data_IF_194524287151
#
_entry.id   IF_194524287151
#
_cell.length_a   1.000
_cell.length_b   1.000
_cell.length_c   1.000
_cell.angle_alpha   90.00
_cell.angle_beta   90.00
_cell.angle_gamma   90.00
#
_symmetry.space_group_name_H-M   'P 1'
#
loop_
_entity.id
_entity.type
_entity.pdbx_description
1 polymer ?
#
# COMPACT_ATOMS: atom_id res chain seq x y z
N UNK A 1 -10.53 -9.43 -3.26
CA UNK A 1 -11.59 -8.53 -5.00
C UNK A 1 -11.42 -7.32 -4.47
N UNK A 2 -10.08 -6.86 -5.43
CA UNK A 2 -10.25 -5.43 -4.80
C UNK A 2 -11.25 -4.51 -5.61
N UNK A 3 -11.54 -3.01 -4.78
CA UNK A 3 -12.37 -1.93 -5.56
C UNK A 3 -11.18 -0.70 -6.27
N UNK A 4 -11.96 -0.74 -7.49
CA UNK A 4 -10.69 0.46 -8.40
C UNK A 4 -11.29 1.65 -8.24
N UNK A 5 -10.60 2.47 -7.55
CA UNK A 5 -10.53 3.70 -7.73
C UNK A 5 -10.13 4.78 -8.70
N UNK A 6 -10.18 4.86 -10.12
CA UNK A 6 -9.26 5.39 -10.84
C UNK A 6 -8.77 4.87 -11.45
N UNK A 7 -8.67 3.54 -11.82
CA UNK A 7 -7.60 2.50 -11.89
C UNK A 7 -6.28 2.22 -10.68
N UNK A 8 -6.54 2.53 -9.90
CA UNK A 8 -5.89 2.24 -7.82
C UNK A 8 -6.29 1.31 -7.33
N UNK A 9 -5.66 0.39 -7.01
CA UNK A 9 -5.99 -0.83 -6.09
C UNK A 9 -6.51 0.15 -4.62
N UNK A 10 -7.59 -0.32 -4.25
CA UNK A 10 -7.87 0.17 -2.83
C UNK A 10 -8.30 -1.30 -1.74
N UNK A 11 -7.94 -0.30 -0.85
CA UNK A 11 -7.64 -1.87 0.83
C UNK A 11 -9.31 -1.63 0.84
N UNK A 12 -9.90 -3.45 0.49
CA UNK A 12 -10.80 -3.75 0.83
C UNK A 12 -11.89 -3.17 2.16
N UNK A 13 -12.83 -2.79 1.60
CA UNK A 13 -13.60 -2.12 3.20
C UNK A 13 -13.11 -0.72 3.86
N UNK A 14 -12.40 0.17 2.49
CA UNK A 14 -11.99 1.20 3.04
C UNK A 14 -11.88 2.25 1.64
N UNK A 15 -11.91 3.79 1.89
CA UNK A 15 -11.40 4.55 0.74
C UNK A 15 -10.09 4.85 0.56
N UNK A 16 -8.86 4.09 1.44
CA UNK A 16 -7.61 4.16 0.89
C UNK A 16 -6.85 3.35 -0.25
N UNK A 17 -6.35 3.94 -0.97
CA UNK A 17 -5.73 3.51 -1.72
C UNK A 17 -3.92 2.52 -1.43
N UNK A 18 -3.50 1.52 -2.18
CA UNK A 18 -2.28 0.90 -1.71
C UNK A 18 -1.26 2.09 -2.29
N UNK A 19 -1.38 3.21 -3.24
CA UNK A 19 -0.44 3.85 -3.11
C UNK A 19 -0.36 5.04 -2.21
N UNK A 20 -1.32 5.38 -1.60
CA UNK A 20 -1.57 6.18 -0.55
C UNK A 20 -0.24 5.61 1.16
N UNK A 21 -0.80 4.33 0.89
CA UNK A 21 0.35 4.02 2.26
C UNK A 21 1.83 3.77 1.73
N UNK A 22 1.71 3.45 0.31
CA UNK A 22 3.43 3.09 -0.01
C UNK A 22 3.83 4.63 -0.36
N UNK A 23 2.93 5.72 -0.37
CA UNK A 23 4.13 7.24 -0.17
C UNK A 23 4.05 7.33 1.10
N UNK A 24 2.83 6.94 1.99
CA UNK A 24 3.14 7.39 3.55
C UNK A 24 4.68 7.05 3.96
N UNK A 25 4.93 5.63 3.30
CA UNK A 25 5.93 4.97 4.18
C UNK A 25 7.11 5.41 3.31
N UNK A 26 6.95 5.98 2.28
CA UNK A 26 8.45 6.35 1.53
C UNK A 26 8.39 7.59 1.92
N UNK A 27 7.74 8.39 2.53
CA UNK A 27 8.05 10.04 3.50
C UNK A 27 7.83 9.12 4.97
N UNK A 28 8.58 8.25 4.92
CA UNK A 28 9.29 8.41 6.48
C UNK A 28 8.30 7.68 7.88
N UNK A 29 7.31 7.01 7.29
CA UNK A 29 6.42 6.73 8.41
C UNK A 29 6.68 5.88 8.23
N UNK A 30 7.07 5.07 10.04
CA UNK A 30 6.13 3.68 10.38
C UNK A 30 4.86 2.89 9.98
N UNK A 31 4.75 2.04 10.47
CA UNK A 31 3.62 1.39 10.23
C UNK A 31 2.71 1.66 11.01
N UNK A 32 3.05 1.61 12.21
CA UNK A 32 2.27 1.91 13.74
C UNK A 32 1.75 3.25 13.21
N UNK A 33 2.75 3.93 13.10
CA UNK A 33 2.27 5.71 12.36
C UNK A 33 1.37 5.55 11.53
N UNK A 34 1.31 4.54 10.85
CA UNK A 34 -0.03 4.41 9.57
C UNK A 34 -1.24 4.05 10.54
N UNK A 35 -1.23 2.50 11.28
CA UNK A 35 -2.30 2.46 11.61
C UNK A 35 -2.38 3.22 12.63
N UNK A 36 -2.22 3.69 13.59
CA UNK A 36 -2.29 5.22 14.34
C UNK A 36 -3.19 6.11 13.18
N UNK A 37 -2.71 6.31 12.22
CA UNK A 37 -3.57 7.69 11.51
C UNK A 37 -4.84 6.72 10.43
N UNK A 38 -4.81 5.39 10.74
CA UNK A 38 -6.06 5.08 10.12
C UNK A 38 -6.02 3.83 10.84
N UNK A 39 -7.32 4.42 11.63
CA UNK A 39 -7.40 2.91 12.96
C UNK A 39 -8.51 1.48 12.33
N UNK A 40 -8.84 2.26 11.47
CA UNK A 40 -9.97 1.22 10.50
C UNK A 40 -9.05 0.24 9.44
N UNK A 41 -7.66 0.49 9.53
CA UNK A 41 -6.56 -0.20 8.85
C UNK A 41 -5.89 -1.43 10.20
N UNK A 42 -5.79 -2.54 9.09
CA UNK A 42 -5.25 -3.47 10.08
C UNK A 42 -3.83 -3.70 9.55
N UNK A 43 -3.33 -4.28 10.44
CA UNK A 43 -1.63 -4.99 9.81
C UNK A 43 -1.62 -5.93 9.02
N UNK A 44 -2.39 -6.90 8.89
CA UNK A 44 -2.98 -8.10 7.48
C UNK A 44 -2.94 -7.28 6.16
N UNK A 45 -4.19 -6.12 6.00
CA UNK A 45 -3.94 -5.78 5.39
C UNK A 45 -2.51 -3.87 4.54
N UNK A 46 -2.25 -3.85 5.69
CA UNK A 46 -0.97 -3.41 5.38
C UNK A 46 0.58 -4.07 4.82
N UNK A 47 0.06 -5.40 4.85
CA UNK A 47 1.08 -6.88 4.39
C UNK A 47 0.55 -6.72 3.12
N UNK A 48 -0.50 -7.05 2.91
CA UNK A 48 -1.21 -7.31 1.59
C UNK A 48 -0.92 -6.13 0.68
N UNK A 49 -0.93 -4.49 1.10
CA UNK A 49 -0.51 -3.80 0.54
C UNK A 49 0.70 -3.59 -0.06
N UNK A 50 2.16 -4.50 0.62
CA UNK A 50 3.42 -4.72 0.59
C UNK A 50 3.71 -5.29 -0.42
N UNK A 51 2.53 -6.95 -0.40
CA UNK A 51 2.79 -8.21 -0.79
C UNK A 51 2.43 -7.81 -2.33
N UNK A 52 0.84 -7.19 -2.76
CA UNK A 52 0.55 -6.52 -3.94
C UNK A 52 1.61 -5.49 -4.89
N UNK A 53 2.19 -5.12 -3.98
CA UNK A 53 3.24 -3.96 -5.24
C UNK A 53 4.72 -5.09 -4.65
N UNK A 54 5.39 -5.41 -4.25
CA UNK A 54 5.90 -6.59 -4.39
C UNK A 54 5.50 -7.24 -5.91
N UNK A 55 4.67 -7.93 -6.04
CA UNK A 55 4.11 -8.63 -6.97
C UNK A 55 3.81 -7.78 -8.51
N UNK A 56 3.59 -6.45 -8.55
CA UNK A 56 3.77 -5.42 -9.44
C UNK A 56 4.70 -5.50 -9.85
N UNK A 57 6.21 -5.21 -9.52
CA UNK A 57 7.07 -4.51 -9.43
C UNK A 57 8.14 -5.88 -9.98
N UNK A 58 8.05 -7.01 -9.31
CA UNK A 58 8.19 -8.09 -9.70
C UNK A 58 8.17 -8.99 -11.11
N UNK A 59 7.16 -8.25 -11.98
CA UNK A 59 7.04 -8.23 -13.59
C UNK A 59 7.70 -7.28 -14.02
N UNK A 60 8.04 -6.07 -13.36
CA UNK A 60 9.02 -5.06 -13.95
C UNK A 60 10.58 -5.27 -13.92
N UNK A 61 11.63 -5.20 -14.87
CA UNK A 61 12.79 -5.30 -14.68
C UNK A 61 13.58 -3.99 -14.69
N UNK A 62 14.24 -4.35 -13.57
CA UNK A 62 15.28 -3.86 -12.64
C UNK A 62 15.21 -2.50 -12.25
N UNK A 63 14.93 -2.04 -11.64
CA UNK A 63 15.23 -0.29 -11.16
C UNK A 63 16.69 -0.24 -10.63
N UNK A 64 17.12 0.52 -11.15
CA UNK A 64 18.38 1.12 -10.32
C UNK A 64 18.13 2.09 -9.30
N UNK A 65 18.17 1.54 -7.86
CA UNK A 65 17.67 2.50 -6.73
C UNK A 65 19.50 3.53 -6.95
N UNK A 66 19.53 5.11 -6.96
CA UNK A 66 20.47 5.83 -6.88
C UNK A 66 20.36 6.94 -5.63
#
# INVERSE_FOLDING_TARGET
MYLILLGKPVIKGTRISVELIMRKLASGYSVEQVLSTYPHLTLEQIQSCFEYTANLIADEQTVEFV
#
